data_IF_139765636987
#
_entry.id   IF_139765636987
#
_cell.length_a   1.000
_cell.length_b   1.000
_cell.length_c   1.000
_cell.angle_alpha   90.00
_cell.angle_beta   90.00
_cell.angle_gamma   90.00
#
_symmetry.space_group_name_H-M   'P 1'
#
loop_
_entity.id
_entity.type
_entity.pdbx_description
1 polymer ?
#
# COMPACT_ATOMS: atom_id res chain seq x y z
N UNK A 1 6.55 -0.97 12.53
CA UNK A 1 5.59 -2.18 12.40
C UNK A 1 4.79 -0.75 11.16
N UNK A 2 4.36 -1.20 9.96
CA UNK A 2 3.79 -0.41 8.99
C UNK A 2 2.22 -1.05 8.95
N UNK A 3 0.75 -0.35 9.18
CA UNK A 3 -0.12 -1.12 8.79
C UNK A 3 -0.37 -0.12 7.37
N UNK A 4 -1.44 -0.83 6.70
CA UNK A 4 -2.59 0.19 5.71
C UNK A 4 -3.75 -0.66 5.07
N UNK A 5 -4.16 -0.07 4.34
CA UNK A 5 -5.81 -0.56 4.63
C UNK A 5 -5.70 -1.25 3.36
N UNK A 6 -6.30 -2.26 2.90
CA UNK A 6 -6.65 -2.65 1.33
C UNK A 6 -8.38 -2.84 1.25
N UNK A 7 -8.61 -2.48 0.40
CA UNK A 7 -10.05 -2.56 0.04
C UNK A 7 -9.98 -4.00 -0.75
N UNK A 8 -10.27 -5.54 -0.31
CA UNK A 8 -10.86 -6.42 -0.93
C UNK A 8 -12.31 -6.13 -1.77
N UNK A 9 -12.17 -6.25 -3.04
CA UNK A 9 -13.42 -6.19 -4.05
C UNK A 9 -13.34 -7.93 -4.31
N UNK A 10 -14.88 -8.67 -4.08
CA UNK A 10 -15.18 -10.23 -3.98
C UNK A 10 -16.70 -10.32 -4.14
N UNK A 11 -16.79 -11.62 -4.98
CA UNK A 11 -17.90 -11.94 -5.41
C UNK A 11 -18.85 -12.60 -4.07
N UNK A 12 -19.65 -12.47 -3.51
CA UNK A 12 -20.10 -13.49 -2.25
C UNK A 12 -19.80 -14.43 -2.25
N UNK A 13 -19.49 -15.79 -2.86
CA UNK A 13 -18.77 -17.08 -2.67
C UNK A 13 -17.49 -16.75 -2.92
N UNK A 14 -16.53 -15.66 -2.86
CA UNK A 14 -15.17 -15.89 -2.74
C UNK A 14 -14.85 -15.68 -1.67
N UNK A 15 -13.45 -16.13 -0.79
CA UNK A 15 -12.84 -16.23 0.42
C UNK A 15 -11.90 -14.98 0.13
N UNK A 16 -12.18 -13.98 1.46
CA UNK A 16 -10.78 -13.16 0.67
C UNK A 16 -9.18 -13.69 1.46
N UNK A 17 -9.47 -14.69 2.20
CA UNK A 17 -8.46 -14.74 2.32
C UNK A 17 -7.50 -15.58 0.96
N UNK A 18 -8.38 -16.43 -0.19
CA UNK A 18 -7.92 -16.70 -0.52
C UNK A 18 -7.84 -16.09 -1.50
N UNK A 19 -7.69 -14.94 -1.65
CA UNK A 19 -7.77 -13.49 -2.21
C UNK A 19 -6.14 -12.93 -2.14
N UNK A 20 -6.33 -13.02 -1.17
CA UNK A 20 -4.82 -11.99 -0.58
C UNK A 20 -3.69 -13.19 -0.04
N UNK A 21 -3.84 -14.87 0.09
CA UNK A 21 -2.62 -15.71 -0.13
C UNK A 21 -1.80 -15.33 -0.67
N UNK A 22 -1.91 -14.96 -1.99
CA UNK A 22 -0.91 -14.98 -3.19
C UNK A 22 0.28 -14.36 -2.56
N UNK A 23 -0.10 -12.92 -1.81
CA UNK A 23 0.72 -11.93 -1.47
C UNK A 23 1.26 -12.29 0.33
N UNK A 24 1.31 -13.17 1.01
CA UNK A 24 1.82 -13.50 2.05
C UNK A 24 2.99 -13.62 1.87
N UNK A 25 3.90 -12.94 2.71
CA UNK A 25 5.25 -12.98 2.64
C UNK A 25 6.06 -14.31 2.98
N UNK A 26 5.10 -14.69 4.28
CA UNK A 26 5.42 -16.36 4.64
C UNK A 26 5.38 -17.37 2.98
N UNK A 27 4.52 -17.13 2.15
CA UNK A 27 4.34 -18.17 1.34
C UNK A 27 5.62 -18.57 0.51
N UNK A 28 6.33 -19.90 0.57
CA UNK A 28 7.07 -20.36 -0.28
C UNK A 28 6.83 -20.47 -1.73
N UNK A 29 7.46 -20.16 -2.54
CA UNK A 29 7.36 -20.74 -3.96
C UNK A 29 7.96 -21.48 -4.76
N UNK A 30 7.75 -21.86 -5.88
CA UNK A 30 8.40 -22.73 -6.47
C UNK A 30 10.05 -22.19 -6.60
N UNK A 31 11.00 -23.11 -6.68
CA UNK A 31 12.52 -22.28 -6.19
C UNK A 31 13.09 -21.70 -7.92
N UNK A 32 13.69 -20.55 -7.94
CA UNK A 32 13.92 -19.62 -8.91
C UNK A 32 15.04 -18.95 -8.61
N UNK A 33 16.22 -18.68 -9.97
CA UNK A 33 17.63 -18.14 -9.66
C UNK A 33 16.75 -16.44 -9.35
N UNK A 34 17.56 -16.61 -8.21
CA UNK A 34 17.30 -14.85 -7.42
C UNK A 34 18.53 -13.83 -8.09
N UNK A 35 19.65 -14.68 -8.13
CA UNK A 35 20.91 -13.97 -9.11
C UNK A 35 21.60 -15.20 -9.61
N UNK A 36 21.91 -15.04 -11.02
CA UNK A 36 23.27 -15.66 -11.42
C UNK A 36 24.37 -15.44 -10.98
N UNK A 37 25.83 -15.96 -10.74
CA UNK A 37 26.81 -15.77 -10.29
C UNK A 37 27.43 -14.18 -10.61
N UNK A 38 27.16 -13.75 -11.58
CA UNK A 38 27.65 -12.23 -12.22
C UNK A 38 27.00 -11.62 -11.32
N UNK A 39 25.68 -11.71 -11.69
CA UNK A 39 24.54 -10.88 -11.11
C UNK A 39 24.92 -10.70 -9.46
N UNK A 40 25.06 -11.60 -8.98
CA UNK A 40 25.35 -11.33 -7.59
C UNK A 40 26.84 -10.79 -7.16
N UNK A 41 27.41 -10.98 -7.67
CA UNK A 41 29.11 -9.92 -7.63
C UNK A 41 28.28 -8.34 -7.90
N UNK A 42 27.83 -8.31 -8.89
CA UNK A 42 27.56 -6.34 -9.49
C UNK A 42 26.88 -6.35 -8.41
N UNK A 43 25.47 -6.75 -8.13
CA UNK A 43 24.65 -6.73 -6.71
C UNK A 43 25.47 -6.14 -5.41
N UNK A 44 26.06 -6.90 -4.99
CA UNK A 44 26.98 -6.68 -3.71
C UNK A 44 28.19 -5.49 -4.22
N UNK A 45 28.81 -5.60 -5.25
CA UNK A 45 29.49 -4.05 -5.45
C UNK A 45 28.93 -2.68 -5.69
N UNK A 46 27.56 -3.01 -6.31
CA UNK A 46 26.68 -1.71 -6.27
C UNK A 46 26.47 -1.43 -4.74
N UNK A 47 25.97 -2.41 -3.99
CA UNK A 47 25.03 -1.70 -2.73
C UNK A 47 25.96 -2.43 -1.39
N UNK A 48 26.90 -2.71 -1.37
CA UNK A 48 27.49 -2.97 -0.12
C UNK A 48 29.00 -2.26 -0.50
N UNK A 49 28.99 -0.74 0.07
CA UNK A 49 30.32 -0.12 -0.08
C UNK A 49 31.68 -1.02 0.30
N UNK A 50 31.64 -1.27 1.25
CA UNK A 50 33.07 -2.15 2.08
C UNK A 50 33.38 -3.78 0.92
N UNK A 51 32.26 -3.62 -0.29
CA UNK A 51 32.94 -4.87 -0.64
C UNK A 51 33.22 -4.27 -2.52
N UNK A 52 33.49 -3.03 -2.82
CA UNK A 52 33.37 -2.36 -3.85
C UNK A 52 35.04 -2.64 -4.41
N UNK A 53 36.03 -3.08 -3.60
CA UNK A 53 37.47 -3.58 -3.92
C UNK A 53 37.75 -5.04 -3.86
N UNK A 54 36.86 -5.99 -3.18
CA UNK A 54 36.83 -7.25 -3.25
C UNK A 54 36.67 -7.94 -4.22
N UNK A 55 37.63 -8.90 -4.34
CA UNK A 55 37.51 -9.92 -5.13
C UNK A 55 35.72 -10.48 -6.19
N UNK A 56 35.84 -10.94 -6.92
CA UNK A 56 34.78 -11.52 -7.82
C UNK A 56 34.31 -12.97 -6.30
N UNK A 57 35.27 -13.58 -6.18
CA UNK A 57 34.98 -14.68 -5.19
C UNK A 57 34.09 -14.42 -3.54
N UNK A 58 35.13 -12.93 -3.20
CA UNK A 58 34.70 -12.52 -1.75
C UNK A 58 33.14 -11.84 -1.59
N UNK A 59 32.74 -11.09 -3.19
CA UNK A 59 31.89 -10.34 -3.27
C UNK A 59 29.94 -11.62 -3.42
N UNK A 60 30.63 -12.28 -4.00
CA UNK A 60 29.68 -13.72 -4.52
C UNK A 60 28.96 -14.56 -3.42
N UNK A 61 30.61 -14.67 -2.70
CA UNK A 61 30.51 -15.38 -0.60
C UNK A 61 29.49 -14.68 -0.38
N UNK A 62 29.43 -13.30 -0.19
CA UNK A 62 29.13 -12.98 0.59
C UNK A 62 27.37 -12.64 0.87
N UNK A 63 26.82 -13.31 -0.29
CA UNK A 63 24.93 -13.50 -0.86
C UNK A 63 24.85 -14.93 -1.17
N UNK A 64 25.81 -15.94 -1.52
CA UNK A 64 26.17 -17.39 -1.34
C UNK A 64 26.39 -18.04 -0.08
N UNK A 65 26.79 -17.78 0.93
CA UNK A 65 26.63 -18.67 2.34
C UNK A 65 25.49 -18.00 3.45
N UNK A 66 24.97 -17.08 2.55
CA UNK A 66 23.61 -16.78 3.58
C UNK A 66 22.33 -17.44 2.88
N UNK A 67 23.14 -17.70 1.25
CA UNK A 67 21.27 -18.74 0.58
C UNK A 67 21.09 -20.05 1.11
N UNK A 68 21.67 -20.38 2.07
CA UNK A 68 21.69 -21.97 3.03
C UNK A 68 21.54 -23.21 2.21
N UNK A 69 21.22 -24.20 2.72
CA UNK A 69 21.88 -25.11 1.92
C UNK A 69 21.11 -25.76 0.83
N UNK A 70 21.90 -26.17 -0.30
CA UNK A 70 20.68 -26.39 -1.42
C UNK A 70 20.07 -25.40 -2.11
N UNK A 71 20.75 -24.18 -2.10
CA UNK A 71 20.42 -22.86 -2.55
C UNK A 71 21.22 -22.43 -3.34
N UNK A 72 22.59 -22.83 -3.82
CA UNK A 72 23.33 -22.49 -4.40
C UNK A 72 23.79 -23.55 -5.77
N UNK A 73 24.29 -23.67 -7.27
CA UNK A 73 24.24 -24.54 -7.77
C UNK A 73 25.70 -24.76 -8.24
N UNK A 74 25.93 -25.58 -8.91
CA UNK A 74 27.56 -25.97 -9.16
C UNK A 74 28.02 -24.82 -10.10
N UNK A 75 27.27 -24.30 -10.86
CA UNK A 75 27.56 -22.54 -12.07
C UNK A 75 27.57 -21.39 -10.63
N UNK A 76 27.06 -21.69 -9.93
CA UNK A 76 27.25 -20.33 -9.11
C UNK A 76 25.92 -19.78 -8.77
N UNK A 77 24.88 -20.23 -9.65
CA UNK A 77 23.76 -19.14 -9.12
C UNK A 77 23.26 -19.70 -7.99
N UNK A 78 22.61 -18.33 -7.13
CA UNK A 78 21.89 -18.31 -6.38
C UNK A 78 20.13 -18.64 -6.06
N UNK A 79 19.57 -19.21 -5.46
CA UNK A 79 17.88 -19.34 -5.80
C UNK A 79 17.60 -18.75 -4.42
N UNK A 80 16.02 -18.89 -4.79
CA UNK A 80 15.52 -18.35 -3.59
C UNK A 80 13.73 -19.21 -3.96
N UNK A 81 13.36 -19.00 -2.81
CA UNK A 81 11.76 -19.87 -2.64
C UNK A 81 10.35 -18.78 -2.01
N UNK A 82 11.63 -17.10 -1.68
CA UNK A 82 10.48 -15.86 -1.43
C UNK A 82 9.96 -15.39 -2.67
N UNK A 83 8.50 -15.12 -2.11
CA UNK A 83 7.04 -14.47 -3.03
C UNK A 83 7.59 -13.27 -2.96
N UNK A 84 8.01 -13.18 -4.53
CA UNK A 84 8.14 -11.77 -5.20
C UNK A 84 7.06 -11.09 -4.78
N UNK A 85 5.90 -11.90 -5.07
CA UNK A 85 4.56 -10.78 -5.21
C UNK A 85 3.95 -10.47 -3.58
N UNK A 86 5.09 -10.78 -2.60
CA UNK A 86 4.63 -10.59 -1.45
C UNK A 86 4.14 -9.18 -1.23
N UNK A 87 3.12 -9.11 -0.38
CA UNK A 87 2.86 -7.29 0.47
C UNK A 87 2.43 -7.11 1.75
N UNK A 88 2.49 -8.59 2.46
CA UNK A 88 1.94 -8.45 3.70
C UNK A 88 2.48 -9.67 4.78
N UNK A 89 2.76 -9.62 5.68
CA UNK A 89 3.07 -10.30 6.59
C UNK A 89 1.90 -11.13 7.58
N UNK A 90 0.59 -10.32 8.50
CA UNK A 90 -0.24 -10.41 9.02
C UNK A 90 -1.44 -9.27 8.32
N UNK A 91 -2.53 -9.80 8.49
CA UNK A 91 -3.69 -9.01 7.92
C UNK A 91 -4.67 -9.35 8.83
N UNK A 92 -6.25 -8.37 9.28
CA UNK A 92 -7.48 -8.64 9.87
C UNK A 92 -8.32 -7.88 9.05
N UNK A 93 -9.57 -8.41 9.39
CA UNK A 93 -10.89 -7.99 9.18
C UNK A 93 -11.02 -6.65 9.84
N UNK A 94 -10.91 -5.46 9.01
CA UNK A 94 -11.28 -4.21 9.53
C UNK A 94 -10.23 -3.24 10.26
N UNK A 95 -9.57 -4.17 11.55
CA UNK A 95 -8.55 -3.76 12.00
C UNK A 95 -8.97 -2.61 12.19
N UNK A 96 -7.38 -1.59 12.02
CA UNK A 96 -7.27 -0.28 12.74
C UNK A 96 -8.80 0.83 11.95
N UNK A 97 -8.85 0.21 10.87
CA UNK A 97 -10.19 0.69 9.97
C UNK A 97 -11.52 0.37 10.11
N UNK A 98 -11.81 -0.63 10.91
CA UNK A 98 -12.65 -0.85 11.65
C UNK A 98 -13.93 -0.22 11.60
N UNK A 99 -15.34 -0.52 10.57
CA UNK A 99 -16.48 0.47 10.45
C UNK A 99 -16.53 1.69 9.36
N UNK A 100 -14.98 1.41 8.45
CA UNK A 100 -15.12 2.59 7.44
C UNK A 100 -15.64 2.40 6.75
N UNK A 101 -16.47 1.27 6.00
CA UNK A 101 -17.51 1.14 5.11
C UNK A 101 -18.97 2.16 5.83
N UNK A 102 -19.14 3.19 5.32
CA UNK A 102 -20.86 3.76 5.70
C UNK A 102 -21.89 3.34 4.76
N UNK A 103 -22.74 2.96 5.74
CA UNK A 103 -24.14 2.12 4.84
C UNK A 103 -24.79 2.98 4.50
N UNK A 104 -25.83 3.21 3.25
CA UNK A 104 -26.93 3.94 3.18
C UNK A 104 -27.99 3.93 4.08
N UNK A 105 -28.16 2.92 4.85
CA UNK A 105 -29.09 2.79 6.32
C UNK A 105 -28.85 3.29 7.56
N UNK A 106 -27.16 4.05 7.43
CA UNK A 106 -26.80 4.62 8.60
C UNK A 106 -26.10 4.49 9.62
N UNK A 107 -25.95 2.96 9.02
CA UNK A 107 -24.42 1.98 9.82
C UNK A 107 -23.30 2.11 9.27
N UNK A 108 -22.22 1.16 9.89
CA UNK A 108 -21.06 1.34 9.44
C UNK A 108 -20.53 -0.18 9.39
N UNK A 109 -19.69 -0.80 8.05
CA UNK A 109 -19.52 -2.06 8.25
C UNK A 109 -17.98 -2.18 8.00
N UNK A 110 -17.64 -3.44 8.13
CA UNK A 110 -16.07 -3.80 7.77
C UNK A 110 -15.98 -4.38 6.02
N UNK A 111 -17.27 -5.10 5.91
CA UNK A 111 -17.72 -5.91 4.86
C UNK A 111 -19.17 -5.60 4.50
N UNK A 112 -19.33 -4.88 3.21
CA UNK A 112 -21.02 -4.79 2.40
C UNK A 112 -20.66 -4.80 1.04
N UNK A 113 -21.91 -5.00 0.60
CA UNK A 113 -22.06 -4.87 -1.10
C UNK A 113 -22.14 -3.70 -1.76
N UNK A 114 -21.62 -3.31 -2.63
CA UNK A 114 -21.00 -1.85 -3.48
C UNK A 114 -22.32 -1.36 -3.18
N UNK A 115 -23.24 -1.76 -3.53
CA UNK A 115 -24.88 -1.20 -3.77
C UNK A 115 -25.28 -0.93 -2.36
N UNK A 116 -25.04 -1.27 -1.17
CA UNK A 116 -25.70 -0.94 0.21
C UNK A 116 -24.50 0.29 0.44
N UNK A 117 -22.90 0.59 0.60
CA UNK A 117 -21.96 1.85 0.65
C UNK A 117 -22.45 2.98 0.73
N UNK A 118 -22.08 3.97 0.94
CA UNK A 118 -22.52 5.31 1.01
C UNK A 118 -20.96 6.46 0.62
N UNK A 119 -20.57 5.89 -0.49
CA UNK A 119 -19.53 6.61 -1.11
C UNK A 119 -19.25 8.54 -0.99
N UNK A 120 -20.37 8.85 -0.72
CA UNK A 120 -20.41 10.22 -0.56
C UNK A 120 -20.06 10.75 0.45
N UNK A 121 -18.85 12.11 -0.09
CA UNK A 121 -17.74 12.35 0.70
C UNK A 121 -18.01 13.26 2.13
N UNK A 122 -17.78 12.52 3.41
CA UNK A 122 -18.07 13.06 4.44
C UNK A 122 -18.02 14.61 4.44
N UNK A 123 -19.20 15.27 4.73
CA UNK A 123 -18.69 16.89 5.19
C UNK A 123 -18.09 16.99 6.42
N UNK A 124 -18.28 16.26 7.42
CA UNK A 124 -17.16 16.83 8.55
C UNK A 124 -15.93 16.49 8.44
N UNK A 125 -15.32 15.34 7.13
CA UNK A 125 -13.75 15.44 6.81
C UNK A 125 -13.78 16.43 5.71
N UNK A 126 -14.65 16.75 4.90
CA UNK A 126 -14.34 17.72 4.02
C UNK A 126 -14.41 18.95 4.47
N UNK A 127 -15.04 19.47 5.81
CA UNK A 127 -14.89 20.43 6.37
C UNK A 127 -13.42 20.80 7.08
N UNK A 128 -12.98 19.72 8.10
CA UNK A 128 -11.95 19.53 8.67
C UNK A 128 -10.73 19.30 7.70
N UNK A 129 -10.62 19.18 6.70
CA UNK A 129 -9.61 19.10 5.76
C UNK A 129 -9.32 20.61 4.66
N UNK A 130 -10.60 21.22 4.47
CA UNK A 130 -10.30 22.86 4.65
C UNK A 130 -10.28 23.57 5.73
N UNK A 131 -10.02 23.04 6.78
CA UNK A 131 -9.99 24.07 8.07
C UNK A 131 -8.13 23.35 8.19
N UNK A 132 -7.80 22.26 8.14
CA UNK A 132 -6.47 21.77 7.72
C UNK A 132 -5.74 23.04 6.82
N UNK A 133 -6.16 22.94 5.58
CA UNK A 133 -5.41 24.00 4.78
C UNK A 133 -5.39 24.68 5.56
N UNK A 134 -6.29 25.79 6.00
CA UNK A 134 -6.48 27.26 6.28
C UNK A 134 -5.13 27.30 7.36
N UNK A 135 -4.81 26.39 8.10
CA UNK A 135 -4.34 26.36 9.48
C UNK A 135 -2.64 26.15 8.97
N UNK A 136 -2.09 24.88 8.40
CA UNK A 136 -1.34 24.80 7.90
C UNK A 136 -0.45 25.42 6.31
N UNK A 137 -1.47 25.38 5.22
CA UNK A 137 -0.84 25.99 4.15
C UNK A 137 -0.77 27.46 4.47
N UNK A 138 -2.13 27.96 4.50
CA UNK A 138 -2.09 29.77 4.75
C UNK A 138 -1.86 30.22 6.08
N UNK A 139 -1.22 29.17 6.76
CA UNK A 139 -0.57 29.90 8.77
C UNK A 139 -1.87 31.20 8.84
N UNK A 140 -3.17 30.37 9.04
CA UNK A 140 -4.26 31.21 9.58
C UNK A 140 -3.65 30.28 10.65
N UNK A 141 -4.45 31.51 12.01
CA UNK A 141 -4.26 30.61 13.49
C UNK A 141 -5.61 29.80 13.90
N UNK A 142 -4.87 28.70 14.65
CA UNK A 142 -5.44 27.74 15.38
C UNK A 142 -6.60 28.08 16.04
N UNK A 143 -7.96 28.11 15.88
CA UNK A 143 -8.86 27.95 17.07
C UNK A 143 -8.33 26.82 18.28
N UNK A 144 -9.27 27.22 19.56
CA UNK A 144 -9.12 26.82 20.88
C UNK A 144 -9.60 25.48 20.28
N UNK A 145 -8.82 24.20 21.16
CA UNK A 145 -8.92 22.30 20.54
C UNK A 145 -8.45 22.36 19.16
N UNK A 146 -8.21 22.98 18.29
CA UNK A 146 -7.63 22.28 16.98
C UNK A 146 -6.06 21.76 17.41
N UNK A 147 -5.84 20.95 17.03
CA UNK A 147 -4.66 20.13 16.82
C UNK A 147 -3.77 19.83 15.33
N UNK A 148 -4.19 20.92 14.30
CA UNK A 148 -3.22 20.47 12.80
C UNK A 148 -1.95 20.65 13.59
N UNK A 149 -1.24 19.65 12.75
CA UNK A 149 0.05 19.47 12.67
C UNK A 149 0.35 19.03 11.45
N UNK A 150 1.58 19.48 10.51
CA UNK A 150 2.44 18.29 9.36
C UNK A 150 3.68 18.61 9.62
N UNK A 151 4.48 17.55 8.98
CA UNK A 151 5.72 17.21 8.73
C UNK A 151 5.95 18.33 7.48
N UNK A 152 5.60 18.44 6.46
CA UNK A 152 5.43 18.72 5.28
C UNK A 152 5.76 20.03 4.91
N UNK A 153 6.11 20.79 4.24
CA UNK A 153 6.04 22.56 4.11
C UNK A 153 4.96 22.54 3.45
N UNK A 154 4.17 23.91 3.28
CA UNK A 154 3.08 24.43 2.17
C UNK A 154 2.88 24.23 0.87
N UNK A 155 4.25 24.15 0.50
CA UNK A 155 5.16 24.53 -0.70
C UNK A 155 4.17 23.04 -1.20
N UNK A 156 4.76 21.80 -0.39
CA UNK A 156 4.62 20.47 -0.58
C UNK A 156 2.62 20.63 -1.01
N UNK A 157 1.97 21.26 -0.44
CA UNK A 157 0.00 20.88 -0.45
C UNK A 157 -0.15 21.81 -1.54
N UNK A 158 0.51 23.10 -1.86
CA UNK A 158 0.22 23.60 -2.91
C UNK A 158 0.64 22.87 -4.26
N UNK A 159 1.86 22.32 -4.24
CA UNK A 159 2.51 21.31 -5.49
C UNK A 159 1.46 19.80 -5.69
N UNK A 160 1.25 19.56 -4.97
CA UNK A 160 0.41 18.63 -4.67
C UNK A 160 -0.84 18.20 -5.04
N UNK A 161 -1.64 18.87 -4.10
CA UNK A 161 -3.07 19.43 -4.29
C UNK A 161 -3.81 20.46 -5.16
N UNK A 162 -2.68 21.22 -5.19
CA UNK A 162 -3.02 22.86 -6.27
C UNK A 162 -3.68 23.69 -5.41
N UNK A 163 -4.67 23.46 -4.82
CA UNK A 163 -5.75 24.37 -3.88
C UNK A 163 -6.60 23.77 -3.30
N UNK A 164 -6.88 24.33 -1.93
CA UNK A 164 -7.86 24.26 -1.21
C UNK A 164 -8.95 23.09 -0.79
N UNK A 165 -9.61 23.99 -2.34
CA UNK A 165 -10.85 22.82 -2.52
C UNK A 165 -10.38 21.46 -2.93
N UNK A 166 -9.47 21.48 -3.72
CA UNK A 166 -8.98 19.82 -4.50
C UNK A 166 -8.29 19.07 -3.37
N UNK A 167 -7.47 19.72 -1.99
CA UNK A 167 -6.79 18.76 -1.10
C UNK A 167 -8.06 18.21 -0.48
N UNK A 168 -9.13 18.86 -0.15
CA UNK A 168 -10.40 18.69 0.69
C UNK A 168 -11.57 17.58 0.07
N UNK A 169 -11.84 17.70 -1.29
CA UNK A 169 -12.32 16.83 -1.63
C UNK A 169 -11.69 15.68 -1.66
N UNK A 170 -10.38 15.87 -2.32
CA UNK A 170 -9.26 13.95 -2.19
C UNK A 170 -9.58 13.85 -0.61
N UNK A 171 -9.21 14.20 0.43
CA UNK A 171 -9.30 14.02 1.60
C UNK A 171 -10.68 13.60 2.42
N UNK A 172 -11.73 13.55 2.04
CA UNK A 172 -13.27 13.44 1.83
C UNK A 172 -13.56 12.26 1.56
N UNK A 173 -12.60 12.14 0.14
CA UNK A 173 -13.22 10.74 -0.45
C UNK A 173 -13.10 9.66 0.11
N UNK A 174 -13.66 8.62 -0.05
CA UNK A 174 -13.44 7.17 0.11
C UNK A 174 -12.15 6.80 -0.76
N UNK A 175 -10.73 5.98 0.00
CA UNK A 175 -10.12 5.70 -0.88
C UNK A 175 -9.05 4.46 0.34
N UNK A 176 -8.20 3.62 -0.24
CA UNK A 176 -7.28 2.66 0.35
C UNK A 176 -6.24 2.87 -0.26
N UNK A 177 -4.89 2.09 0.41
CA UNK A 177 -3.90 2.49 0.06
C UNK A 177 -3.54 1.33 -1.38
N UNK A 178 -4.18 0.07 -0.67
CA UNK A 178 -4.56 -1.11 -2.06
C UNK A 178 -5.93 -1.43 -2.21
N UNK A 179 -5.85 -2.47 -3.31
CA UNK A 179 -7.27 -2.94 -3.90
C UNK A 179 -6.56 -4.11 -4.28
N UNK A 180 -7.52 -5.16 -3.61
CA UNK A 180 -7.43 -6.41 -4.87
C UNK A 180 -8.69 -7.01 -5.35
N UNK A 181 -8.54 -7.17 -6.60
CA UNK A 181 -10.02 -6.93 -7.37
C UNK A 181 -10.50 -8.91 -7.11
N UNK A 182 -11.64 -8.64 -8.02
CA UNK A 182 -12.22 -10.09 -7.83
C UNK A 182 -11.44 -11.76 -8.47
N UNK A 183 -10.86 -11.02 -10.01
CA UNK A 183 -9.40 -11.40 -10.44
C UNK A 183 -8.35 -12.24 -9.10
N UNK A 184 -8.19 -11.43 -8.45
CA UNK A 184 -7.34 -11.58 -7.25
C UNK A 184 -5.97 -10.51 -7.76
N UNK A 185 -5.96 -9.75 -8.30
CA UNK A 185 -5.18 -8.52 -8.65
C UNK A 185 -4.57 -7.82 -7.97
N UNK A 186 -3.85 -7.29 -7.31
CA UNK A 186 -3.22 -6.36 -6.56
C UNK A 186 -2.84 -4.91 -6.93
N UNK A 187 -3.77 -4.23 -6.90
CA UNK A 187 -3.31 -2.61 -7.37
C UNK A 187 -2.86 -1.70 -5.88
N UNK A 188 -1.86 -0.66 -5.87
CA UNK A 188 -1.28 0.04 -4.95
C UNK A 188 -0.87 1.29 -5.22
N UNK A 189 -1.54 2.22 -4.15
CA UNK A 189 -0.94 3.62 -4.17
C UNK A 189 0.99 3.87 -4.45
N UNK A 190 1.43 2.90 -4.07
CA UNK A 190 3.20 2.68 -4.05
C UNK A 190 3.78 1.96 -3.00
N UNK A 191 4.68 1.54 -2.81
CA UNK A 191 5.19 0.04 -1.82
C UNK A 191 5.32 0.76 -0.42
N UNK A 192 4.62 -0.14 0.08
CA UNK A 192 4.84 0.04 1.60
C UNK A 192 6.11 -0.86 1.79
N UNK A 193 7.31 0.08 2.79
CA UNK A 193 8.49 -0.46 2.96
C UNK A 193 8.16 -0.58 4.99
N UNK A 194 9.36 -0.66 5.64
CA UNK A 194 8.91 -0.86 6.76
C UNK A 194 9.25 0.53 7.37
N UNK A 195 8.27 0.56 8.77
CA UNK A 195 8.18 1.77 9.35
C UNK A 195 6.88 3.45 9.00
N UNK A 196 6.51 2.70 8.02
CA UNK A 196 5.39 3.39 6.90
C UNK A 196 5.86 4.08 5.63
N UNK A 197 7.60 3.89 5.76
CA UNK A 197 7.99 4.43 4.54
C UNK A 197 7.13 4.13 3.20
N UNK A 198 6.81 4.37 2.49
CA UNK A 198 5.90 4.66 1.08
C UNK A 198 6.68 5.09 0.02
N UNK A 199 6.98 4.24 -0.85
CA UNK A 199 7.69 4.51 -1.95
C UNK A 199 6.88 5.40 -2.92
N UNK A 200 5.77 6.08 -2.52
CA UNK A 200 4.70 6.83 -2.94
C UNK A 200 5.29 8.11 -4.00
N UNK A 201 5.07 8.02 -5.64
CA UNK A 201 5.67 8.99 -6.06
C UNK A 201 4.09 10.12 -6.32
N UNK A 202 4.71 11.42 -6.08
CA UNK A 202 3.68 12.53 -5.69
C UNK A 202 2.70 12.29 -6.78
N UNK A 203 3.02 12.11 -8.15
CA UNK A 203 1.78 12.11 -9.11
C UNK A 203 1.19 10.55 -9.36
N UNK A 204 1.87 9.56 -9.28
CA UNK A 204 1.36 8.30 -9.30
C UNK A 204 -0.09 8.37 -8.08
N UNK A 205 0.26 9.01 -6.89
CA UNK A 205 -0.42 8.49 -5.30
C UNK A 205 -1.42 10.07 -6.06
N UNK A 206 -1.41 11.06 -6.42
CA UNK A 206 -2.43 12.12 -7.18
C UNK A 206 -3.43 11.26 -8.02
N UNK A 207 -2.99 10.76 -9.21
CA UNK A 207 -3.86 9.81 -10.23
C UNK A 207 -4.68 8.53 -9.27
N UNK A 208 -4.18 7.82 -8.62
CA UNK A 208 -4.56 7.14 -7.41
C UNK A 208 -5.70 7.55 -7.00
N UNK A 209 -6.03 8.84 -6.58
CA UNK A 209 -6.57 9.41 -5.25
C UNK A 209 -7.83 9.72 -6.20
N UNK A 210 -7.37 10.62 -7.18
CA UNK A 210 -8.10 11.22 -8.71
C UNK A 210 -8.84 9.92 -9.02
N UNK A 211 -8.13 9.08 -9.42
CA UNK A 211 -9.31 7.52 -10.19
C UNK A 211 -9.69 6.82 -9.10
N UNK A 212 -9.48 6.79 -8.04
CA UNK A 212 -9.89 5.22 -7.06
C UNK A 212 -11.44 4.84 -7.25
N UNK A 213 -12.23 6.16 -7.07
CA UNK A 213 -13.78 5.95 -7.55
C UNK A 213 -14.23 5.00 -8.51
N UNK A 214 -13.46 5.76 -9.65
CA UNK A 214 -13.86 4.93 -11.20
C UNK A 214 -13.31 3.99 -11.56
N UNK A 215 -11.69 3.83 -11.17
CA UNK A 215 -11.35 2.77 -11.46
C UNK A 215 -12.04 1.26 -10.66
N UNK A 216 -11.97 1.53 -9.63
CA UNK A 216 -12.22 0.30 -8.64
C UNK A 216 -14.16 0.26 -7.77
N UNK A 217 -14.36 1.14 -7.96
CA UNK A 217 -16.13 1.08 -7.71
C UNK A 217 -16.92 1.94 -8.39
N UNK A 218 -16.78 2.68 -9.47
CA UNK A 218 -17.97 3.20 -10.15
C UNK A 218 -18.34 2.20 -11.58
N UNK A 219 -19.29 1.59 -11.92
CA UNK A 219 -19.64 0.44 -12.80
C UNK A 219 -19.44 -0.74 -12.43
N UNK A 220 -18.68 -0.73 -11.04
CA UNK A 220 -18.91 -2.50 -10.69
C UNK A 220 -20.12 -2.74 -10.26
N UNK A 221 -20.70 -4.23 -10.30
CA UNK A 221 -21.84 -4.99 -9.93
C UNK A 221 -22.02 -4.58 -8.53
N UNK A 222 -23.63 -4.20 -7.96
CA UNK A 222 -23.82 -3.69 -7.12
C UNK A 222 -24.36 -5.15 -6.01
N UNK A 223 -24.22 -5.87 -6.72
CA UNK A 223 -24.02 -7.71 -5.24
C UNK A 223 -22.66 -7.96 -4.99
N UNK A 224 -21.45 -7.14 -5.83
CA UNK A 224 -20.05 -7.19 -4.83
C UNK A 224 -19.93 -6.82 -4.62
N UNK A 225 -19.35 -7.27 -3.15
CA UNK A 225 -18.91 -7.25 -1.78
C UNK A 225 -17.31 -6.28 -1.69
N UNK A 226 -17.18 -5.52 -1.00
CA UNK A 226 -16.42 -4.63 -0.40
C UNK A 226 -15.79 -5.18 0.79
N UNK A 227 -14.62 -5.21 0.91
CA UNK A 227 -13.91 -5.69 2.51
C UNK A 227 -13.12 -4.89 2.66
N UNK A 228 -13.01 -3.89 3.83
CA UNK A 228 -11.71 -3.61 4.56
C UNK A 228 -10.58 -4.40 5.31
N UNK A 229 -9.48 -4.39 4.85
CA UNK A 229 -8.43 -5.29 5.62
C UNK A 229 -7.51 -4.44 5.88
N UNK A 230 -6.92 -4.55 7.24
CA UNK A 230 -5.60 -3.78 7.82
C UNK A 230 -4.37 -4.80 7.43
N UNK A 231 -4.04 -4.72 6.33
CA UNK A 231 -2.60 -5.41 6.38
C UNK A 231 -1.26 -4.76 7.08
N UNK A 232 -0.49 -5.98 7.95
CA UNK A 232 1.06 -5.43 8.37
C UNK A 232 1.83 -5.94 7.99
N UNK A 233 3.25 -4.64 7.59
CA UNK A 233 4.01 -5.02 6.92
C UNK A 233 5.50 -4.89 7.75
#
# INVERSE_FOLDING_TARGET
>A
MSHFTVAVLHRPDQDVETLLSPYDESLRVEKYIEYTRQEAIDHVRKHYAKMADKTDDECWHYLADDAGEGMVDDDGNIYSTYNRKSKWDWWSEGGRWSGMLRLKDGGTANTARIGDIDFTPEEAEYKRALRFWDVIVEHKPQHPGEDFFSIYRDEYYRQYYGDRETYARTMAAFSTYAVVTPDGEWHQKGQMGWWGMSSENPEEAKVWEADYMKRFIEGQDEDLMLTIVDCHI
#
